data_IF_762464159851
#
_entry.id   IF_762464159851
#
_cell.length_a   1.000
_cell.length_b   1.000
_cell.length_c   1.000
_cell.angle_alpha   90.00
_cell.angle_beta   90.00
_cell.angle_gamma   90.00
#
_symmetry.space_group_name_H-M   'P 1'
#
loop_
_entity.id
_entity.type
_entity.pdbx_description
1 polymer ?
#
# COMPACT_ATOMS: atom_id res chain seq x y z
N UNK A 1 -4.32 -3.71 42.27
CA UNK A 1 -5.74 -3.08 41.63
C UNK A 1 -5.84 -1.94 42.23
N UNK A 2 -4.97 -0.52 41.74
CA UNK A 2 -5.16 0.67 42.11
C UNK A 2 -6.26 1.34 40.86
N UNK A 3 -6.99 1.92 40.76
CA UNK A 3 -8.27 2.60 40.21
C UNK A 3 -7.63 3.84 40.46
N UNK A 4 -6.66 4.92 39.41
CA UNK A 4 -6.48 5.85 38.71
C UNK A 4 -7.45 6.86 37.88
N UNK A 5 -8.58 7.63 38.24
CA UNK A 5 -9.65 7.96 38.25
C UNK A 5 -8.84 9.48 37.63
N UNK A 6 -8.30 9.68 36.05
CA UNK A 6 -8.20 10.31 35.31
C UNK A 6 -9.44 11.07 35.05
N UNK A 7 -9.96 12.96 35.24
CA UNK A 7 -10.86 13.29 34.90
C UNK A 7 -10.47 14.09 33.11
N UNK A 8 -10.85 13.55 32.46
CA UNK A 8 -11.18 14.12 30.62
C UNK A 8 -12.53 15.30 30.80
N UNK A 9 -11.84 15.79 30.86
CA UNK A 9 -12.80 17.25 29.87
C UNK A 9 -13.15 17.15 28.48
N UNK A 10 -14.38 16.77 27.93
CA UNK A 10 -14.92 16.85 26.54
C UNK A 10 -15.35 17.99 26.57
N UNK A 11 -14.82 19.17 25.58
CA UNK A 11 -15.84 19.95 25.08
C UNK A 11 -16.88 19.60 23.64
N UNK A 12 -17.97 20.41 23.94
CA UNK A 12 -18.70 20.18 23.01
C UNK A 12 -19.67 21.18 22.60
N UNK A 13 -18.93 21.75 21.10
CA UNK A 13 -19.99 22.78 20.77
C UNK A 13 -21.14 23.09 20.12
N UNK A 14 -22.31 23.55 20.40
CA UNK A 14 -23.38 23.26 19.57
C UNK A 14 -23.59 24.87 18.86
N UNK A 15 -23.76 24.60 17.85
CA UNK A 15 -24.02 25.92 17.31
C UNK A 15 -25.49 26.45 17.12
N UNK A 16 -25.61 27.55 17.59
CA UNK A 16 -27.03 28.44 17.76
C UNK A 16 -27.62 29.16 16.71
N UNK A 17 -28.92 28.86 16.22
CA UNK A 17 -29.11 29.47 14.78
C UNK A 17 -29.84 30.71 15.43
N UNK A 18 -29.12 31.75 14.40
CA UNK A 18 -29.30 33.08 15.04
C UNK A 18 -28.63 33.87 14.52
N UNK A 19 -28.84 35.10 13.77
CA UNK A 19 -27.96 35.90 12.72
C UNK A 19 -27.07 36.40 14.33
N UNK A 20 -25.26 37.46 14.04
CA UNK A 20 -24.87 37.35 14.79
C UNK A 20 -24.16 36.73 16.14
N UNK A 21 -22.61 36.79 15.89
CA UNK A 21 -21.60 35.63 16.86
C UNK A 21 -21.35 36.24 17.66
N UNK A 22 -21.26 34.75 18.86
CA UNK A 22 -20.95 35.16 20.49
C UNK A 22 -21.05 35.62 21.24
N UNK A 23 -22.24 34.41 21.66
CA UNK A 23 -22.61 34.04 23.34
C UNK A 23 -22.43 32.72 23.12
N UNK A 24 -21.86 31.61 24.08
CA UNK A 24 -22.00 30.94 24.26
C UNK A 24 -22.20 30.47 26.27
N UNK A 25 -23.24 29.94 26.38
CA UNK A 25 -23.94 29.45 27.78
C UNK A 25 -22.96 28.24 27.86
N UNK A 26 -21.59 28.19 29.02
CA UNK A 26 -21.20 27.04 29.62
C UNK A 26 -22.08 26.34 30.77
N UNK A 27 -22.90 25.28 29.82
CA UNK A 27 -23.63 24.12 30.69
C UNK A 27 -22.91 23.07 31.12
N UNK A 28 -22.98 23.10 32.41
CA UNK A 28 -22.43 21.48 33.12
C UNK A 28 -23.11 20.32 32.92
N UNK A 29 -23.22 19.77 32.31
CA UNK A 29 -24.00 18.30 31.64
C UNK A 29 -22.92 17.15 32.23
N UNK A 30 -24.07 16.37 33.36
CA UNK A 30 -23.36 14.84 33.06
C UNK A 30 -24.23 13.75 32.35
N UNK A 31 -23.32 13.68 31.52
CA UNK A 31 -23.64 12.73 30.42
C UNK A 31 -22.48 11.50 31.19
N UNK A 32 -23.32 10.54 31.64
CA UNK A 32 -22.43 9.01 31.83
C UNK A 32 -22.69 8.80 30.18
N UNK A 33 -20.86 8.61 29.29
CA UNK A 33 -20.96 8.10 28.67
C UNK A 33 -20.41 6.81 28.78
N UNK A 34 -21.57 5.93 28.43
CA UNK A 34 -21.03 4.49 28.52
C UNK A 34 -19.32 3.79 28.35
N UNK A 35 -19.20 3.46 29.16
CA UNK A 35 -17.71 2.91 28.76
C UNK A 35 -17.64 2.03 27.29
N UNK A 36 -17.08 2.76 26.27
CA UNK A 36 -16.60 1.95 25.33
C UNK A 36 -15.68 1.06 25.82
N UNK A 37 -15.88 -0.53 25.34
CA UNK A 37 -15.21 -1.47 25.67
C UNK A 37 -13.70 -0.78 25.17
N UNK A 38 -12.66 -0.38 25.87
CA UNK A 38 -11.50 0.09 25.77
C UNK A 38 -10.58 -1.26 25.26
N UNK A 39 -10.17 -1.33 24.13
CA UNK A 39 -9.75 -2.66 23.54
C UNK A 39 -8.59 -2.99 24.48
N UNK A 40 -8.90 -4.31 25.20
CA UNK A 40 -8.05 -4.80 26.12
C UNK A 40 -6.58 -4.86 25.30
N UNK A 41 -5.67 -4.07 25.90
CA UNK A 41 -4.61 -4.34 25.41
C UNK A 41 -3.96 -5.83 25.77
N UNK A 42 -4.25 -6.63 25.14
CA UNK A 42 -3.33 -8.17 25.33
C UNK A 42 -1.91 -7.98 25.30
N UNK A 43 -1.20 -7.22 25.75
CA UNK A 43 0.48 -7.65 25.46
C UNK A 43 0.37 -9.28 26.06
N UNK A 44 -0.34 -9.96 24.94
CA UNK A 44 0.01 -11.55 24.90
C UNK A 44 1.99 -11.37 25.06
N UNK A 45 2.19 -12.77 25.96
CA UNK A 45 3.47 -12.64 26.83
C UNK A 45 4.31 -12.95 25.65
N UNK A 46 5.73 -12.42 25.34
CA UNK A 46 6.44 -12.14 24.42
C UNK A 46 7.04 -13.60 24.06
N UNK A 47 6.91 -13.70 22.67
CA UNK A 47 7.56 -14.58 22.27
C UNK A 47 9.00 -15.15 22.50
N UNK A 48 8.92 -16.66 22.78
CA UNK A 48 9.91 -16.91 22.69
C UNK A 48 10.74 -16.97 21.49
N UNK A 49 12.23 -16.81 21.41
CA UNK A 49 13.26 -16.24 19.86
C UNK A 49 12.76 -17.84 18.95
N UNK A 50 12.39 -18.60 19.33
CA UNK A 50 12.55 -20.11 18.61
C UNK A 50 10.80 -20.07 18.40
N UNK A 51 9.91 -19.68 18.98
CA UNK A 51 8.35 -19.21 18.52
C UNK A 51 8.25 -18.37 17.83
N UNK A 52 8.87 -16.82 17.52
CA UNK A 52 8.98 -15.76 16.94
C UNK A 52 9.41 -16.68 15.27
N UNK A 53 10.82 -16.96 15.50
CA UNK A 53 11.16 -17.53 14.25
C UNK A 53 10.61 -18.75 13.64
N UNK A 54 9.61 -19.19 13.97
CA UNK A 54 8.57 -20.33 13.29
C UNK A 54 7.43 -19.68 12.98
N UNK A 55 6.65 -18.59 13.24
CA UNK A 55 6.10 -17.79 13.31
C UNK A 55 6.18 -17.23 11.96
N UNK A 56 7.71 -16.31 12.21
CA UNK A 56 8.24 -15.91 10.65
C UNK A 56 7.86 -16.83 9.51
N UNK A 57 9.13 -17.78 9.79
CA UNK A 57 8.90 -19.04 8.86
C UNK A 57 7.49 -19.29 8.18
N UNK A 58 6.56 -19.40 8.85
CA UNK A 58 5.04 -19.51 8.67
C UNK A 58 4.57 -18.24 7.75
N UNK A 59 4.66 -17.00 8.19
CA UNK A 59 4.22 -15.66 7.46
C UNK A 59 5.08 -15.92 6.28
N UNK A 60 6.41 -16.32 6.14
CA UNK A 60 7.27 -16.21 4.43
C UNK A 60 6.64 -17.33 3.81
N UNK A 61 6.10 -18.24 4.60
CA UNK A 61 5.57 -19.78 3.77
C UNK A 61 4.69 -19.40 3.00
N UNK A 62 3.26 -18.75 3.67
CA UNK A 62 2.17 -18.01 3.07
C UNK A 62 1.96 -17.03 2.27
N UNK A 63 3.06 -16.02 2.32
CA UNK A 63 3.60 -14.92 1.55
C UNK A 63 3.79 -15.54 -0.08
N UNK A 64 5.00 -16.63 0.35
CA UNK A 64 5.48 -16.98 -0.90
C UNK A 64 4.29 -18.43 -2.16
N UNK A 65 3.39 -18.51 -1.14
CA UNK A 65 2.33 -19.11 -1.79
C UNK A 65 1.79 -18.30 -2.52
N UNK A 66 1.04 -17.44 -1.45
CA UNK A 66 0.43 -16.11 -2.46
C UNK A 66 0.80 -15.66 -3.84
N UNK A 67 2.09 -15.52 -3.40
CA UNK A 67 2.84 -14.78 -4.51
C UNK A 67 3.10 -15.82 -5.70
N UNK A 68 3.05 -17.13 -5.64
CA UNK A 68 3.30 -18.16 -6.31
C UNK A 68 1.57 -18.10 -7.23
N UNK A 69 0.46 -17.68 -6.20
CA UNK A 69 -0.85 -18.05 -7.05
C UNK A 69 -1.14 -16.92 -7.72
N UNK A 70 -0.71 -15.65 -7.61
CA UNK A 70 -0.60 -14.30 -8.01
C UNK A 70 -0.06 -14.40 -9.38
N UNK A 71 1.15 -14.75 -9.49
CA UNK A 71 1.91 -15.09 -10.48
C UNK A 71 1.92 -16.19 -11.56
N UNK A 72 0.90 -16.89 -10.94
CA UNK A 72 -0.17 -18.12 -11.79
C UNK A 72 -1.54 -17.47 -12.66
N UNK A 73 -1.63 -16.24 -12.19
CA UNK A 73 -2.76 -15.90 -12.86
C UNK A 73 -2.99 -15.50 -14.44
N UNK A 74 -4.29 -15.60 -14.63
CA UNK A 74 -4.33 -15.26 -15.87
C UNK A 74 -3.86 -13.56 -16.53
N UNK A 75 -3.77 -12.35 -15.79
CA UNK A 75 -3.14 -11.30 -15.91
C UNK A 75 -1.66 -11.22 -15.93
N UNK A 76 -0.90 -12.18 -16.06
CA UNK A 76 0.34 -12.58 -15.91
C UNK A 76 1.15 -13.12 -16.61
N UNK A 77 1.77 -12.30 -17.26
CA UNK A 77 1.98 -12.59 -18.94
C UNK A 77 3.39 -13.09 -18.85
N UNK A 78 4.20 -14.27 -19.92
CA UNK A 78 5.33 -14.10 -20.00
C UNK A 78 6.11 -13.78 -20.61
N UNK A 79 7.39 -13.08 -20.95
CA UNK A 79 8.38 -12.51 -21.21
C UNK A 79 7.29 -12.60 -23.45
N UNK A 80 7.46 -14.03 -23.55
CA UNK A 80 7.35 -14.47 -24.70
C UNK A 80 6.08 -13.67 -25.11
N UNK A 81 4.97 -13.80 -24.61
CA UNK A 81 3.33 -13.36 -24.56
C UNK A 81 3.51 -11.28 -24.46
N UNK A 82 4.11 -11.29 -23.58
CA UNK A 82 4.46 -9.76 -23.80
C UNK A 82 5.46 -9.20 -24.68
N UNK A 83 6.53 -10.03 -25.11
CA UNK A 83 6.92 -9.23 -26.36
C UNK A 83 6.31 -9.22 -27.55
N UNK A 84 5.21 -10.35 -28.16
CA UNK A 84 4.32 -10.28 -28.78
C UNK A 84 3.36 -9.38 -28.62
N UNK A 85 2.61 -9.32 -27.65
CA UNK A 85 2.09 -7.79 -27.16
C UNK A 85 2.39 -6.35 -27.43
N UNK A 86 3.58 -6.42 -27.54
CA UNK A 86 4.45 -5.13 -27.84
C UNK A 86 5.20 -5.00 -29.18
N UNK A 87 4.94 -5.96 -29.54
CA UNK A 87 5.88 -5.86 -31.25
C UNK A 87 7.30 -5.75 -31.08
N UNK A 88 7.66 -6.53 -29.99
CA UNK A 88 9.36 -6.22 -29.33
C UNK A 88 9.93 -7.75 -29.60
N UNK A 89 11.10 -7.82 -29.35
CA UNK A 89 11.83 -9.48 -29.17
C UNK A 89 11.52 -9.89 -27.89
N UNK A 90 11.66 -10.52 -27.63
CA UNK A 90 11.86 -11.33 -25.79
C UNK A 90 13.41 -10.66 -25.38
N UNK A 91 14.48 -10.63 -25.82
CA UNK A 91 15.60 -10.19 -25.67
C UNK A 91 15.09 -8.50 -25.14
N UNK A 92 14.31 -7.52 -26.38
CA UNK A 92 14.25 -6.24 -25.75
C UNK A 92 13.24 -5.91 -24.88
N UNK A 93 12.09 -6.72 -24.60
CA UNK A 93 11.48 -7.39 -23.05
C UNK A 93 12.67 -6.96 -22.28
N UNK A 94 13.51 -7.85 -22.18
CA UNK A 94 13.85 -8.10 -21.10
C UNK A 94 14.96 -6.67 -20.84
N UNK A 95 15.79 -6.30 -21.64
CA UNK A 95 16.63 -5.26 -21.76
C UNK A 95 15.68 -3.71 -21.15
N UNK A 96 14.48 -3.41 -21.66
CA UNK A 96 13.27 -2.89 -21.10
C UNK A 96 13.21 -3.16 -19.67
N UNK A 97 12.54 -3.99 -19.13
CA UNK A 97 12.54 -4.33 -17.80
C UNK A 97 14.06 -3.96 -16.86
N UNK A 98 15.08 -4.44 -17.68
CA UNK A 98 16.32 -3.69 -17.17
C UNK A 98 16.80 -2.66 -16.63
N UNK A 99 15.95 -1.75 -17.71
CA UNK A 99 16.32 0.00 -17.43
C UNK A 99 14.97 0.02 -16.56
N UNK A 100 13.93 -0.63 -15.66
CA UNK A 100 12.90 0.07 -15.16
C UNK A 100 11.91 0.24 -15.97
N UNK A 101 11.64 0.11 -17.50
CA UNK A 101 10.46 0.70 -17.80
C UNK A 101 9.73 -0.41 -18.14
N UNK A 102 9.97 -1.73 -17.41
CA UNK A 102 8.96 -2.63 -17.49
C UNK A 102 8.77 -3.12 -15.99
N UNK A 103 7.74 -3.36 -15.37
CA UNK A 103 7.44 -4.04 -14.40
C UNK A 103 7.36 -5.75 -14.25
N UNK A 104 8.71 -6.76 -14.60
CA UNK A 104 8.47 -7.82 -13.88
C UNK A 104 8.69 -8.21 -13.07
N UNK A 105 8.22 -9.53 -12.56
CA UNK A 105 7.84 -9.56 -10.89
C UNK A 105 8.40 -11.26 -11.35
N UNK A 106 8.99 -11.64 -10.03
CA UNK A 106 9.77 -13.28 -9.93
C UNK A 106 9.15 -13.54 -8.69
N UNK A 107 9.05 -15.09 -8.32
CA UNK A 107 8.35 -15.33 -7.44
C UNK A 107 9.32 -16.75 -6.92
N UNK A 108 8.67 -17.76 -6.02
CA UNK A 108 9.33 -18.79 -5.71
C UNK A 108 9.74 -19.76 -6.61
N UNK A 109 8.61 -19.74 -7.89
CA UNK A 109 9.00 -20.93 -9.45
C UNK A 109 10.21 -20.02 -10.07
N UNK A 110 10.55 -20.43 -11.01
CA UNK A 110 11.84 -20.16 -12.23
C UNK A 110 10.58 -19.38 -13.30
N UNK A 111 11.01 -18.22 -13.51
CA UNK A 111 10.63 -17.66 -14.45
C UNK A 111 10.36 -15.93 -14.19
N UNK A 112 10.01 -14.71 -15.31
CA UNK A 112 9.46 -13.96 -14.90
C UNK A 112 8.27 -13.65 -15.73
N UNK A 113 7.56 -12.95 -14.49
CA UNK A 113 6.68 -12.64 -14.81
C UNK A 113 5.60 -10.73 -15.04
N UNK A 114 4.84 -10.62 -15.98
CA UNK A 114 4.65 -9.08 -16.56
C UNK A 114 3.24 -9.26 -16.21
N UNK A 115 2.97 -8.03 -15.21
CA UNK A 115 1.47 -7.77 -14.81
C UNK A 115 0.92 -7.31 -16.63
N UNK A 116 -0.21 -7.47 -16.88
CA UNK A 116 -0.82 -7.45 -18.10
C UNK A 116 -1.15 -6.11 -18.16
N UNK A 117 -1.92 -5.67 -17.05
CA UNK A 117 -2.35 -4.17 -16.99
C UNK A 117 -1.49 -3.05 -16.65
N UNK A 118 -0.12 -3.13 -16.85
CA UNK A 118 0.95 -2.34 -16.74
C UNK A 118 0.88 -2.00 -18.28
N UNK A 119 0.42 -2.36 -19.06
CA UNK A 119 0.19 -2.05 -20.82
C UNK A 119 -1.27 -1.16 -20.69
N UNK A 120 -0.97 -0.08 -20.84
CA UNK A 120 -2.30 1.15 -20.57
C UNK A 120 -3.06 0.60 -22.13
N UNK A 121 -4.16 1.36 -22.13
CA UNK A 121 -4.93 1.60 -23.32
C UNK A 121 -4.28 1.85 -24.32
N UNK A 122 -3.28 2.82 -24.57
CA UNK A 122 -2.25 3.44 -25.70
C UNK A 122 -1.07 2.55 -25.82
N UNK A 123 -1.38 1.05 -25.79
CA UNK A 123 -0.22 0.38 -25.90
C UNK A 123 0.99 0.11 -25.41
N UNK A 124 1.11 1.56 -24.64
CA UNK A 124 2.86 1.75 -23.44
C UNK A 124 2.80 1.71 -21.89
N UNK A 125 3.79 1.10 -21.42
CA UNK A 125 3.64 1.10 -19.94
C UNK A 125 3.42 2.43 -19.40
N UNK A 126 3.11 2.86 -17.73
CA UNK A 126 3.47 4.06 -17.07
C UNK A 126 4.63 4.67 -17.63
N UNK A 127 4.62 5.79 -18.13
CA UNK A 127 5.88 6.59 -18.33
C UNK A 127 6.68 6.49 -16.90
N UNK A 128 6.07 6.95 -15.35
CA UNK A 128 6.42 7.10 -14.12
C UNK A 128 7.19 5.40 -13.80
N UNK A 129 6.95 4.56 -14.25
CA UNK A 129 7.87 3.34 -13.86
C UNK A 129 9.80 3.59 -13.62
N UNK A 130 10.05 3.96 -14.73
CA UNK A 130 11.90 4.06 -13.58
C UNK A 130 11.44 4.70 -13.19
N UNK A 131 11.07 5.95 -12.65
CA UNK A 131 11.27 6.42 -11.28
C UNK A 131 9.83 6.14 -10.36
N UNK A 132 9.62 5.19 -10.28
CA UNK A 132 8.89 4.72 -9.45
C UNK A 132 9.73 3.16 -8.76
N UNK A 133 10.75 2.54 -9.74
CA UNK A 133 11.65 1.47 -9.73
C UNK A 133 12.74 2.12 -8.51
N UNK A 134 12.63 3.17 -9.24
CA UNK A 134 13.97 4.13 -8.37
C UNK A 134 13.70 4.60 -6.83
N UNK A 135 12.24 5.16 -6.67
CA UNK A 135 12.00 5.19 -5.54
C UNK A 135 11.33 3.84 -5.00
N UNK A 136 11.26 3.24 -4.86
CA UNK A 136 10.54 1.92 -4.19
C UNK A 136 11.90 0.61 -4.09
N UNK A 137 12.73 0.91 -5.08
CA UNK A 137 13.51 -0.30 -5.11
C UNK A 137 12.87 -1.38 -5.87
N UNK A 138 12.73 -2.80 -5.02
CA UNK A 138 12.19 -3.55 -5.38
C UNK A 138 10.93 -3.73 -6.23
N UNK A 139 11.06 -4.64 -7.17
CA UNK A 139 9.23 -4.71 -8.22
C UNK A 139 8.52 -5.26 -7.08
N UNK A 140 8.79 -6.11 -6.08
CA UNK A 140 7.27 -6.14 -5.36
C UNK A 140 6.51 -4.96 -4.81
N UNK A 141 7.84 -4.20 -4.53
CA UNK A 141 7.23 -2.55 -4.00
C UNK A 141 6.25 -1.93 -5.27
N UNK A 142 7.04 -2.04 -5.79
CA UNK A 142 6.42 -0.89 -7.24
C UNK A 142 5.32 -1.39 -7.61
N UNK A 143 4.81 -2.81 -7.74
CA UNK A 143 3.57 -3.81 -7.70
C UNK A 143 2.54 -3.04 -7.20
N UNK A 144 3.02 -3.60 -5.35
CA UNK A 144 2.17 -3.24 -4.65
C UNK A 144 1.62 -1.44 -4.68
N UNK A 145 2.73 -0.47 -4.72
CA UNK A 145 2.15 0.64 -4.91
C UNK A 145 1.16 0.90 -5.77
N UNK A 146 1.32 0.36 -6.89
CA UNK A 146 1.07 0.80 -8.14
C UNK A 146 -1.03 -0.13 -7.80
N UNK A 147 -1.12 -1.25 -7.20
CA UNK A 147 -2.65 -1.72 -6.93
C UNK A 147 -3.06 -1.18 -5.82
N UNK A 148 -2.27 -0.56 -4.80
CA UNK A 148 -3.18 -0.79 -3.48
C UNK A 148 -3.78 0.60 -4.02
N UNK A 149 -4.89 1.00 -2.71
CA UNK A 149 -5.50 2.47 -2.91
C UNK A 149 -4.51 3.53 -1.43
N UNK A 150 -4.50 4.36 -2.14
CA UNK A 150 -3.62 5.36 -0.99
C UNK A 150 -4.66 6.62 -0.73
N UNK A 151 -4.64 6.75 0.72
CA UNK A 151 -5.75 7.66 1.32
C UNK A 151 -4.94 9.36 1.05
N UNK A 152 -3.91 9.24 0.60
CA UNK A 152 -2.96 10.85 0.05
C UNK A 152 -3.28 10.84 -1.45
N UNK A 153 -4.07 9.89 -2.10
CA UNK A 153 -4.33 9.91 -3.72
C UNK A 153 -5.74 9.89 -3.48
N UNK A 154 -6.21 10.30 -2.72
CA UNK A 154 -8.06 10.47 -2.41
C UNK A 154 -8.59 8.86 -2.98
N UNK A 155 -8.18 7.88 -1.88
CA UNK A 155 -8.37 6.41 -2.26
C UNK A 155 -8.67 5.60 -3.42
N UNK A 156 -7.14 6.58 -4.58
CA UNK A 156 -7.15 6.09 -6.18
C UNK A 156 -6.15 5.07 -6.03
N UNK A 157 -5.86 4.29 -6.74
CA UNK A 157 -4.64 3.20 -7.21
C UNK A 157 -3.75 3.94 -7.28
N UNK A 158 -2.32 3.78 -6.70
CA UNK A 158 -1.35 3.75 -7.43
C UNK A 158 -0.92 4.19 -8.93
N UNK A 159 -1.64 3.08 -9.76
CA UNK A 159 -1.89 3.07 -10.89
C UNK A 159 -2.71 4.09 -11.82
N UNK A 160 -3.95 4.12 -10.95
CA UNK A 160 -4.52 5.54 -11.64
C UNK A 160 -4.22 6.96 -11.37
N UNK A 161 -3.29 6.71 -10.60
CA UNK A 161 -2.63 8.43 -10.06
C UNK A 161 -1.37 8.67 -11.08
N UNK A 162 -0.25 7.23 -11.21
CA UNK A 162 0.65 7.77 -12.15
C UNK A 162 -0.08 8.00 -13.62
N UNK A 163 -0.88 7.26 -14.39
CA UNK A 163 -1.12 7.20 -14.90
C UNK A 163 -2.17 8.84 -15.13
N UNK A 164 -2.67 9.27 -14.93
CA UNK A 164 -3.25 10.84 -14.26
C UNK A 164 -2.21 11.96 -14.49
N UNK A 165 -1.86 12.37 -15.57
CA UNK A 165 -1.21 14.13 -15.79
C UNK A 165 -1.78 14.91 -14.23
N UNK A 166 -2.83 15.23 -13.85
CA UNK A 166 -2.83 16.06 -13.08
C UNK A 166 -1.86 15.42 -11.61
N UNK A 167 -1.93 14.45 -11.53
CA UNK A 167 -1.60 13.19 -9.93
C UNK A 167 -0.34 13.06 -10.37
N UNK A 168 0.41 12.85 -11.18
CA UNK A 168 1.33 11.54 -11.28
C UNK A 168 2.59 12.21 -10.58
N UNK A 169 2.43 13.59 -10.27
CA UNK A 169 3.72 14.15 -9.48
C UNK A 169 3.88 13.68 -8.11
N UNK A 170 2.13 13.88 -7.47
CA UNK A 170 1.90 13.50 -5.92
C UNK A 170 2.31 12.02 -6.13
N UNK A 171 2.05 11.25 -6.82
CA UNK A 171 2.06 9.78 -6.51
C UNK A 171 3.37 9.15 -6.43
N UNK A 172 4.26 10.50 -7.46
CA UNK A 172 5.57 9.98 -7.42
C UNK A 172 6.24 10.42 -5.70
N UNK A 173 5.98 11.64 -5.77
CA UNK A 173 6.63 12.58 -4.35
C UNK A 173 5.79 10.69 -3.07
N UNK A 174 4.59 10.30 -2.66
CA UNK A 174 4.29 9.44 -2.03
C UNK A 174 4.91 8.29 -2.60
N UNK A 175 5.11 7.65 -3.18
CA UNK A 175 6.60 6.39 -3.86
C UNK A 175 8.11 7.08 -2.81
N UNK A 176 8.27 8.16 -3.26
CA UNK A 176 9.72 8.55 -2.52
C UNK A 176 9.66 8.79 -1.13
N UNK A 177 8.58 8.96 -0.48
CA UNK A 177 8.53 8.74 0.92
C UNK A 177 8.50 7.81 1.58
N UNK A 178 7.41 6.95 0.84
CA UNK A 178 6.81 5.51 1.56
C UNK A 178 8.14 4.70 1.62
N UNK A 179 9.29 4.66 1.08
CA UNK A 179 10.44 3.76 1.16
C UNK A 179 10.47 2.46 1.70
N UNK A 180 9.73 2.44 2.73
CA UNK A 180 9.29 1.35 3.75
C UNK A 180 8.61 0.16 2.82
N UNK A 181 8.09 0.73 1.94
CA UNK A 181 7.81 -0.93 1.21
C UNK A 181 8.77 -2.24 0.81
N UNK A 182 9.48 -2.52 1.36
CA UNK A 182 10.49 -3.33 1.40
C UNK A 182 9.82 -4.61 2.36
N UNK A 183 10.50 -5.90 2.19
CA UNK A 183 10.15 -6.51 3.50
C UNK A 183 11.87 -6.43 4.36
N UNK A 184 12.41 -5.45 4.25
CA UNK A 184 14.08 -5.31 4.82
C UNK A 184 13.55 -3.93 5.85
N UNK A 185 12.56 -3.91 7.07
CA UNK A 185 12.62 -3.15 7.75
C UNK A 185 12.31 -4.04 8.81
N UNK A 186 13.21 -4.87 9.34
CA UNK A 186 12.88 -6.06 10.58
C UNK A 186 14.50 -5.97 10.62
#
# INVERSE_FOLDING_TARGET
MVMRTGRVLTLDLKPTVGRSSTRFLLVKSKRVVAAQPQPAQHEGEPLTPAAARAALKRAYSRGAAAAAELLSGPDMLSSDALAERLGLSREAVHQKRRRGELLGLEGAKRGMRFPAWQIGPNGRPPAALPALHEALGEPWAVYRFLRQRHPELGMRTGLEAVTDPRQAAEALALARRGGDFGPAGA
#
